data_IF_178898867953
#
_entry.id   IF_178898867953
#
_cell.length_a   1.000
_cell.length_b   1.000
_cell.length_c   1.000
_cell.angle_alpha   90.00
_cell.angle_beta   90.00
_cell.angle_gamma   90.00
#
_symmetry.space_group_name_H-M   'P 1'
#
loop_
_entity.id
_entity.type
_entity.pdbx_description
1 polymer ?
#
# COMPACT_ATOMS: atom_id res chain seq x y z
N UNK A 1 -4.48 -34.03 -10.03
CA UNK A 1 -3.56 -33.64 -11.28
C UNK A 1 -4.05 -34.26 -12.55
N UNK A 2 -5.62 -34.62 -12.59
CA UNK A 2 -6.03 -34.60 -13.95
C UNK A 2 -7.05 -33.24 -14.30
N UNK A 3 -7.81 -32.90 -13.15
CA UNK A 3 -8.60 -31.72 -13.16
C UNK A 3 -8.38 -30.48 -13.08
N UNK A 4 -6.88 -30.08 -13.02
CA UNK A 4 -6.99 -28.46 -13.31
C UNK A 4 -6.63 -28.53 -14.47
N UNK A 5 -6.18 -29.02 -15.35
CA UNK A 5 -6.29 -28.71 -16.70
C UNK A 5 -7.92 -28.90 -17.78
N UNK A 6 -8.62 -29.42 -17.17
CA UNK A 6 -10.00 -29.04 -17.99
C UNK A 6 -10.62 -27.33 -17.16
N UNK A 7 -10.41 -27.38 -16.08
CA UNK A 7 -10.71 -25.80 -15.05
C UNK A 7 -9.76 -24.77 -15.92
N UNK A 8 -8.44 -24.82 -16.62
CA UNK A 8 -7.78 -24.25 -16.50
C UNK A 8 -8.16 -23.85 -18.36
N UNK A 9 -8.58 -24.88 -19.21
CA UNK A 9 -9.02 -24.49 -20.52
C UNK A 9 -10.04 -24.02 -20.64
N UNK A 10 -11.38 -24.47 -19.67
CA UNK A 10 -12.02 -23.59 -19.42
C UNK A 10 -12.51 -22.14 -19.22
N UNK A 11 -11.41 -21.83 -18.20
CA UNK A 11 -10.87 -20.49 -18.04
C UNK A 11 -10.16 -20.02 -19.33
N UNK A 12 -9.27 -20.17 -19.77
CA UNK A 12 -8.97 -19.62 -21.16
C UNK A 12 -10.59 -19.60 -22.08
N UNK A 13 -11.30 -20.73 -22.50
CA UNK A 13 -12.59 -19.98 -23.23
C UNK A 13 -13.00 -19.55 -22.31
N UNK A 14 -13.43 -18.85 -20.83
CA UNK A 14 -14.39 -18.06 -20.73
C UNK A 14 -13.72 -16.85 -20.85
N UNK A 15 -12.28 -16.34 -20.45
CA UNK A 15 -11.53 -15.46 -20.89
C UNK A 15 -11.79 -14.67 -21.89
N UNK A 16 -11.17 -15.87 -23.45
CA UNK A 16 -11.99 -15.31 -24.85
C UNK A 16 -13.39 -15.04 -24.92
N UNK A 17 -14.41 -15.46 -24.06
CA UNK A 17 -15.78 -14.93 -24.15
C UNK A 17 -15.70 -13.59 -23.71
N UNK A 18 -15.33 -13.21 -22.03
CA UNK A 18 -14.86 -11.76 -22.12
C UNK A 18 -14.70 -10.39 -22.57
N UNK A 19 -13.45 -10.98 -23.43
CA UNK A 19 -12.80 -10.32 -24.41
C UNK A 19 -13.84 -10.15 -25.50
N UNK A 20 -14.66 -10.59 -25.71
CA UNK A 20 -15.36 -10.95 -26.90
C UNK A 20 -16.21 -10.12 -26.63
N UNK A 21 -17.36 -10.27 -25.56
CA UNK A 21 -18.09 -9.60 -24.72
C UNK A 21 -17.70 -8.76 -23.35
N UNK A 22 -17.26 -7.88 -23.54
CA UNK A 22 -16.78 -6.82 -22.25
C UNK A 22 -17.88 -6.88 -21.08
N UNK A 23 -17.39 -6.63 -20.03
CA UNK A 23 -18.19 -7.16 -19.07
C UNK A 23 -18.97 -5.54 -18.92
N UNK A 24 -19.95 -5.51 -18.62
CA UNK A 24 -20.72 -4.18 -17.77
C UNK A 24 -20.24 -3.62 -16.55
N UNK A 25 -19.57 -2.30 -16.67
CA UNK A 25 -18.93 -1.71 -15.94
C UNK A 25 -19.74 -1.37 -14.97
N UNK A 26 -20.75 -0.73 -15.46
CA UNK A 26 -21.68 0.35 -14.94
C UNK A 26 -23.32 -0.15 -15.22
N UNK A 27 -23.20 -1.25 -13.47
CA UNK A 27 -24.52 -1.87 -13.20
C UNK A 27 -25.46 -0.55 -12.74
N UNK A 28 -26.61 -0.84 -13.09
CA UNK A 28 -27.90 -0.31 -12.59
C UNK A 28 -28.39 -1.70 -11.79
N UNK A 29 -29.41 -0.84 -10.26
CA UNK A 29 -29.93 -1.34 -9.01
C UNK A 29 -30.50 -2.67 -9.72
N UNK A 30 -31.25 -2.45 -11.18
CA UNK A 30 -32.06 -3.24 -11.62
C UNK A 30 -32.20 -3.99 -12.57
N UNK A 31 -30.49 -4.39 -13.22
CA UNK A 31 -30.01 -5.03 -13.95
C UNK A 31 -29.25 -5.93 -13.40
N UNK A 32 -30.01 -7.27 -13.66
CA UNK A 32 -30.40 -8.73 -13.32
C UNK A 32 -29.19 -9.19 -13.92
N UNK A 33 -28.62 -9.10 -15.44
CA UNK A 33 -28.05 -9.61 -15.98
C UNK A 33 -26.44 -9.48 -15.46
N UNK A 34 -26.59 -7.97 -15.59
CA UNK A 34 -25.28 -7.27 -14.93
C UNK A 34 -24.64 -8.03 -13.25
N UNK A 35 -25.95 -7.73 -12.72
CA UNK A 35 -25.36 -8.63 -11.20
C UNK A 35 -25.17 -10.33 -11.47
N UNK A 36 -25.35 -10.86 -12.01
CA UNK A 36 -24.99 -12.17 -12.76
C UNK A 36 -23.53 -12.20 -13.24
N UNK A 37 -23.33 -11.66 -14.17
CA UNK A 37 -22.04 -11.84 -14.09
C UNK A 37 -20.76 -10.88 -13.19
N UNK A 38 -21.16 -10.11 -12.37
CA UNK A 38 -20.71 -10.10 -10.92
C UNK A 38 -19.90 -11.00 -10.66
N UNK A 39 -21.80 -11.37 -9.66
CA UNK A 39 -21.41 -12.50 -8.79
C UNK A 39 -20.77 -13.92 -9.28
N UNK A 40 -20.94 -13.99 -10.73
CA UNK A 40 -20.04 -15.14 -11.25
C UNK A 40 -18.75 -15.14 -12.02
N UNK A 41 -18.49 -14.03 -11.61
CA UNK A 41 -16.39 -13.60 -11.56
C UNK A 41 -16.05 -13.39 -10.33
N UNK A 42 -16.83 -13.34 -9.56
CA UNK A 42 -16.32 -13.37 -8.27
C UNK A 42 -16.48 -14.70 -7.42
N UNK A 43 -16.99 -15.63 -7.81
CA UNK A 43 -17.24 -17.36 -7.63
C UNK A 43 -16.28 -17.17 -8.33
N UNK A 44 -15.84 -17.35 -9.82
CA UNK A 44 -14.59 -17.66 -10.48
C UNK A 44 -13.65 -17.40 -9.83
N UNK A 45 -13.19 -16.18 -9.28
CA UNK A 45 -11.71 -15.33 -8.78
C UNK A 45 -12.00 -16.85 -7.48
N UNK A 46 -12.76 -16.58 -7.33
CA UNK A 46 -12.83 -17.92 -5.25
C UNK A 46 -12.40 -19.05 -6.07
N UNK A 47 -12.78 -19.98 -7.11
CA UNK A 47 -12.51 -21.39 -7.36
C UNK A 47 -11.07 -21.52 -7.76
N UNK A 48 -10.76 -20.25 -8.48
CA UNK A 48 -9.44 -20.33 -9.06
C UNK A 48 -8.08 -20.54 -7.74
N UNK A 49 -8.98 -19.49 -6.83
CA UNK A 49 -7.66 -19.91 -5.67
C UNK A 49 -7.99 -21.09 -5.11
N UNK A 50 -9.41 -21.63 -4.69
CA UNK A 50 -9.24 -22.97 -3.91
C UNK A 50 -8.63 -24.12 -4.53
N UNK A 51 -8.74 -24.24 -6.16
CA UNK A 51 -8.51 -24.87 -7.24
C UNK A 51 -7.02 -24.88 -7.49
N UNK A 52 -6.03 -23.74 -6.77
CA UNK A 52 -4.93 -23.18 -7.02
C UNK A 52 -4.35 -23.14 -8.79
N UNK A 53 -4.75 -22.28 -9.50
CA UNK A 53 -4.83 -21.97 -10.99
C UNK A 53 -3.41 -21.37 -11.29
N UNK A 54 -2.78 -21.83 -11.56
CA UNK A 54 -1.52 -20.90 -11.84
C UNK A 54 -0.96 -20.11 -13.24
N UNK A 55 -2.40 -19.44 -13.63
CA UNK A 55 -2.34 -18.51 -14.87
C UNK A 55 -2.79 -17.29 -14.13
N UNK A 56 -1.48 -16.60 -14.14
CA UNK A 56 -1.63 -15.38 -13.58
C UNK A 56 -2.32 -14.05 -14.53
N UNK A 57 -2.12 -14.38 -16.09
CA UNK A 57 -2.97 -13.29 -16.80
C UNK A 57 -4.35 -13.22 -16.77
N UNK A 58 -4.81 -14.67 -16.75
CA UNK A 58 -6.36 -14.78 -16.37
C UNK A 58 -6.49 -14.55 -14.75
N UNK A 59 -5.86 -14.83 -13.80
CA UNK A 59 -6.44 -13.70 -12.72
C UNK A 59 -6.30 -12.49 -12.36
N UNK A 60 -5.54 -11.98 -12.50
CA UNK A 60 -5.51 -10.59 -12.83
C UNK A 60 -6.10 -9.88 -14.05
N UNK A 61 -6.73 -10.42 -14.94
CA UNK A 61 -7.71 -10.04 -15.88
C UNK A 61 -8.80 -10.38 -14.94
N UNK A 62 -9.40 -10.76 -14.50
CA UNK A 62 -10.80 -11.37 -13.72
C UNK A 62 -10.71 -9.88 -12.61
N UNK A 63 -9.82 -10.14 -11.61
CA UNK A 63 -9.63 -9.24 -11.33
C UNK A 63 -9.42 -7.72 -11.32
N UNK A 64 -9.15 -7.40 -12.36
CA UNK A 64 -9.30 -6.04 -13.06
C UNK A 64 -10.31 -5.63 -13.38
N UNK A 65 -11.10 -6.94 -13.62
CA UNK A 65 -12.61 -6.27 -14.40
C UNK A 65 -13.61 -6.03 -13.11
N UNK A 66 -13.24 -6.97 -11.81
CA UNK A 66 -14.15 -6.75 -10.63
C UNK A 66 -13.66 -5.68 -9.89
N UNK A 67 -12.43 -4.86 -10.13
CA UNK A 67 -12.67 -3.07 -9.25
C UNK A 67 -12.81 -2.36 -10.06
N UNK A 68 -12.89 -2.48 -11.47
CA UNK A 68 -13.60 -1.39 -12.59
C UNK A 68 -15.21 -1.46 -12.31
N UNK A 69 -15.61 -2.38 -12.22
CA UNK A 69 -17.27 -2.20 -11.88
C UNK A 69 -18.29 -1.40 -10.94
N UNK A 70 -19.05 -0.52 -11.56
CA UNK A 70 -19.62 0.12 -10.37
C UNK A 70 -21.06 0.05 -10.54
N UNK A 71 -21.83 0.40 -9.54
CA UNK A 71 -23.32 0.77 -9.08
C UNK A 71 -23.65 1.46 -9.26
N UNK A 72 -24.93 2.05 -9.88
CA UNK A 72 -25.53 3.44 -10.22
C UNK A 72 -26.56 3.16 -8.55
N UNK A 73 -25.95 4.23 -7.92
CA UNK A 73 -26.37 4.67 -6.22
C UNK A 73 -26.88 5.93 -5.89
N UNK A 74 -28.28 6.64 -5.90
CA UNK A 74 -28.69 7.69 -5.28
C UNK A 74 -28.20 9.13 -6.44
N UNK A 75 -28.00 8.40 -7.54
CA UNK A 75 -27.95 9.63 -8.91
C UNK A 75 -26.30 9.50 -9.06
N UNK A 76 -25.28 8.56 -8.68
CA UNK A 76 -23.78 8.68 -8.83
C UNK A 76 -23.59 7.20 -9.13
N UNK A 77 -22.18 7.19 -9.53
CA UNK A 77 -22.02 5.60 -9.91
C UNK A 77 -21.15 5.48 -8.95
N UNK A 78 -20.92 4.57 -7.49
CA UNK A 78 -20.32 4.48 -6.79
C UNK A 78 -19.12 3.01 -7.21
N UNK A 79 -18.22 2.56 -6.25
CA UNK A 79 -17.47 1.10 -7.04
C UNK A 79 -18.39 -0.22 -6.04
N UNK A 80 -18.27 -0.81 -6.36
CA UNK A 80 -19.06 -2.50 -5.69
C UNK A 80 -17.74 -3.11 -4.76
N UNK A 81 -18.28 -2.69 -3.36
CA UNK A 81 -17.35 -3.48 -2.28
C UNK A 81 -17.18 -4.66 -2.09
N UNK A 82 -16.20 -5.07 -3.08
CA UNK A 82 -16.04 -6.34 -2.97
C UNK A 82 -15.94 -7.56 -1.53
N UNK A 83 -16.57 -9.17 -1.24
CA UNK A 83 -16.93 -9.52 -0.75
C UNK A 83 -15.48 -9.93 0.53
N UNK A 84 -15.34 -10.07 1.91
CA UNK A 84 -14.52 -10.51 2.02
C UNK A 84 -14.00 -11.76 2.19
N UNK A 85 -12.45 -11.81 2.03
CA UNK A 85 -11.67 -12.94 1.44
C UNK A 85 -10.83 -12.93 2.43
N UNK A 86 -10.25 -14.79 2.61
CA UNK A 86 -9.60 -15.16 3.65
C UNK A 86 -8.13 -14.45 3.58
N UNK A 87 -7.32 -14.90 4.34
CA UNK A 87 -5.43 -14.51 4.43
C UNK A 87 -5.23 -15.16 3.03
N UNK A 88 -5.50 -16.23 2.83
CA UNK A 88 -4.44 -17.53 2.01
C UNK A 88 -5.27 -16.62 0.53
N UNK A 89 -6.23 -16.50 0.57
CA UNK A 89 -6.93 -15.59 -0.94
C UNK A 89 -5.87 -14.44 -1.37
N UNK A 90 -5.74 -14.07 -0.07
CA UNK A 90 -4.70 -12.55 -0.35
C UNK A 90 -3.38 -13.00 -0.84
N UNK A 91 -2.78 -14.03 0.14
CA UNK A 91 -1.43 -14.60 -0.42
C UNK A 91 -1.71 -15.37 -1.79
N UNK A 92 -2.30 -15.75 -2.49
CA UNK A 92 -2.96 -16.07 -3.83
C UNK A 92 -2.82 -15.12 -4.67
N UNK A 93 -3.20 -13.77 -4.64
CA UNK A 93 -3.46 -12.57 -5.37
C UNK A 93 -2.01 -12.19 -5.34
N UNK A 94 -1.25 -12.08 -4.42
CA UNK A 94 0.09 -11.39 -4.40
C UNK A 94 1.48 -12.12 -5.24
N UNK A 95 1.08 -13.62 -5.47
CA UNK A 95 1.77 -14.50 -5.99
C UNK A 95 1.33 -14.41 -7.38
N UNK A 96 0.20 -14.12 -7.93
CA UNK A 96 0.09 -13.88 -9.19
C UNK A 96 0.68 -12.29 -9.68
N UNK A 97 0.08 -11.38 -8.54
CA UNK A 97 1.00 -10.01 -9.27
C UNK A 97 2.21 -9.80 -9.28
N UNK A 98 2.94 -10.54 -8.46
CA UNK A 98 4.38 -10.80 -8.70
C UNK A 98 4.79 -11.20 -9.80
N UNK A 99 4.78 -12.33 -10.02
CA UNK A 99 4.77 -13.16 -11.12
C UNK A 99 4.54 -12.28 -12.51
N UNK A 100 3.87 -11.56 -12.89
CA UNK A 100 3.75 -10.53 -13.83
C UNK A 100 4.92 -9.54 -14.01
N UNK A 101 5.19 -9.57 -13.24
CA UNK A 101 5.86 -7.98 -13.04
C UNK A 101 5.15 -6.61 -13.24
N UNK A 102 3.98 -6.69 -13.38
CA UNK A 102 3.26 -5.59 -13.06
C UNK A 102 2.87 -5.72 -11.57
N UNK A 103 4.00 -4.27 -11.31
CA UNK A 103 3.27 -4.27 -9.91
C UNK A 103 1.86 -3.27 -10.05
N UNK A 104 0.35 -3.74 -10.03
CA UNK A 104 0.17 -3.41 -10.75
C UNK A 104 -0.81 -2.41 -10.73
N UNK A 105 -0.91 -0.53 -11.01
CA UNK A 105 -0.84 0.53 -10.66
C UNK A 105 -2.57 0.26 -10.59
N UNK A 106 -3.41 -0.59 -11.29
CA UNK A 106 -4.56 -0.96 -11.12
C UNK A 106 -5.01 -1.23 -9.29
N UNK A 107 -3.86 -1.21 -8.56
CA UNK A 107 -4.30 -1.64 -6.79
C UNK A 107 -4.15 -0.49 -6.17
N UNK A 108 -3.36 0.38 -6.91
CA UNK A 108 -2.96 1.67 -6.01
C UNK A 108 -3.73 2.83 -6.54
N UNK A 109 -4.57 2.88 -7.46
CA UNK A 109 -5.31 3.86 -8.12
C UNK A 109 -5.90 4.06 -6.86
N UNK A 110 -6.90 5.30 -7.35
CA UNK A 110 -8.08 5.67 -5.95
C UNK A 110 -9.22 5.35 -6.14
N UNK A 111 -9.82 4.72 -7.49
CA UNK A 111 -10.89 3.93 -7.33
C UNK A 111 -10.74 2.80 -7.27
N UNK A 112 -9.93 2.12 -7.32
CA UNK A 112 -9.48 0.40 -6.17
C UNK A 112 -9.51 0.44 -5.02
N UNK A 113 -8.88 1.68 -4.22
CA UNK A 113 -8.95 1.07 -2.84
C UNK A 113 -10.58 1.56 -2.56
N UNK A 114 -11.34 2.09 -3.20
CA UNK A 114 -12.78 2.18 -2.81
C UNK A 114 -13.05 0.93 -3.25
N UNK A 115 -13.29 0.37 -4.87
CA UNK A 115 -13.84 -1.11 -5.25
C UNK A 115 -13.41 -1.97 -4.46
N UNK A 116 -12.50 -2.03 -4.02
CA UNK A 116 -11.66 -3.49 -3.28
C UNK A 116 -11.42 -2.88 -2.03
N UNK A 117 -12.07 -3.49 -0.90
CA UNK A 117 -12.03 -3.53 0.85
C UNK A 117 -10.36 -3.79 1.00
N UNK A 118 -9.50 -4.37 0.02
CA UNK A 118 -8.66 -5.27 0.29
C UNK A 118 -7.60 -4.35 -0.81
N UNK A 119 -8.16 -3.46 -1.19
CA UNK A 119 -7.01 -2.29 -1.82
C UNK A 119 -6.04 -1.94 -0.79
N UNK A 120 -6.13 -1.56 0.61
CA UNK A 120 -5.59 -1.14 1.43
C UNK A 120 -5.00 -2.13 2.25
N UNK A 121 -4.91 -3.85 1.74
CA UNK A 121 -4.29 -4.86 2.26
C UNK A 121 -3.55 -4.60 1.20
N UNK A 122 -3.19 -4.33 0.01
CA UNK A 122 -2.16 -4.19 -1.19
C UNK A 122 -0.77 -2.97 -0.34
N UNK A 123 -1.20 -2.39 0.70
CA UNK A 123 -0.47 -0.91 1.21
C UNK A 123 0.16 -1.23 2.04
N UNK A 124 1.46 -0.77 1.73
CA UNK A 124 2.62 -0.93 3.23
C UNK A 124 2.34 -0.22 3.66
N UNK A 125 2.07 1.61 3.53
CA UNK A 125 1.34 2.25 4.67
C UNK A 125 0.30 1.65 5.36
N UNK A 126 -0.53 1.13 4.94
CA UNK A 126 -1.71 0.47 5.88
C UNK A 126 -1.35 -0.64 6.60
N UNK A 127 -0.32 -1.52 6.41
CA UNK A 127 0.34 -2.40 7.38
C UNK A 127 1.15 -1.89 8.49
N UNK A 128 1.88 -1.08 8.36
CA UNK A 128 2.50 -0.27 8.99
C UNK A 128 1.46 0.57 10.50
N UNK A 129 0.96 1.03 9.62
CA UNK A 129 -0.33 2.29 10.65
C UNK A 129 -1.24 1.07 11.37
N UNK A 130 -2.10 0.02 10.88
CA UNK A 130 -2.48 -1.29 11.78
C UNK A 130 -1.68 -2.05 12.60
N UNK A 131 -0.35 -1.88 12.74
CA UNK A 131 0.24 -2.91 13.21
C UNK A 131 0.28 -4.48 12.78
N UNK A 132 -0.11 -4.42 11.50
CA UNK A 132 -0.04 -5.92 10.66
C UNK A 132 1.16 -6.65 10.12
N UNK A 133 1.90 -7.21 11.33
CA UNK A 133 3.00 -7.58 11.01
C UNK A 133 3.11 -8.40 9.62
N UNK A 134 2.22 -9.40 9.73
CA UNK A 134 1.90 -10.95 9.13
C UNK A 134 1.46 -10.24 7.32
N UNK A 135 0.87 -9.66 7.30
CA UNK A 135 0.58 -8.76 6.09
C UNK A 135 1.61 -7.72 5.72
N UNK A 136 2.03 -7.12 6.29
CA UNK A 136 3.78 -6.54 6.03
C UNK A 136 4.80 -7.68 5.32
N UNK A 137 5.61 -8.82 6.47
CA UNK A 137 6.11 -9.37 5.59
C UNK A 137 5.54 -10.04 4.61
N UNK A 138 4.40 -10.47 4.13
CA UNK A 138 4.19 -11.40 3.16
C UNK A 138 3.96 -10.02 2.11
N UNK A 139 3.94 -8.57 2.11
CA UNK A 139 3.98 -7.74 1.04
C UNK A 139 5.26 -7.65 0.67
N UNK A 140 6.30 -7.78 1.60
CA UNK A 140 7.94 -7.58 1.37
C UNK A 140 8.29 -8.80 0.43
N UNK A 141 7.46 -10.19 0.49
CA UNK A 141 8.17 -10.96 0.70
C UNK A 141 8.02 -11.08 -1.01
N UNK A 142 6.72 -10.80 -1.48
CA UNK A 142 6.47 -10.71 -2.63
C UNK A 142 6.55 -9.48 -3.90
N UNK A 143 7.66 -8.91 -3.02
CA UNK A 143 8.30 -7.99 -4.24
C UNK A 143 7.53 -6.38 -4.07
N UNK A 144 6.47 -6.46 -3.59
CA UNK A 144 6.00 -4.95 -2.98
C UNK A 144 7.29 -4.18 -2.41
N UNK A 145 7.32 -2.71 -3.21
CA UNK A 145 8.38 -1.79 -2.72
C UNK A 145 7.75 -1.32 -1.30
N UNK A 146 8.83 -1.47 -0.42
CA UNK A 146 8.19 -0.35 0.90
C UNK A 146 8.14 0.75 0.89
N UNK A 147 8.88 1.20 -0.59
CA UNK A 147 9.51 3.01 -0.73
C UNK A 147 9.28 2.84 -2.51
N UNK A 148 7.73 2.77 -2.63
CA UNK A 148 7.83 2.84 -4.27
C UNK A 148 7.71 4.51 -4.97
N UNK A 149 8.61 4.67 -5.65
CA UNK A 149 9.27 5.40 -6.56
C UNK A 149 8.06 6.45 -7.20
N UNK A 150 6.62 5.89 -7.17
CA UNK A 150 5.42 6.76 -7.53
C UNK A 150 4.16 6.83 -6.64
N UNK A 151 4.93 6.50 -5.08
CA UNK A 151 4.02 6.66 -3.90
C UNK A 151 3.15 8.02 -3.91
N UNK A 152 1.73 8.03 -4.43
CA UNK A 152 1.32 9.68 -4.23
C UNK A 152 1.40 10.00 -2.78
N UNK A 153 2.29 10.06 -2.22
CA UNK A 153 2.06 11.02 -1.11
C UNK A 153 1.11 11.69 -1.33
N UNK A 154 0.44 11.86 -0.67
CA UNK A 154 -1.07 13.10 -0.46
C UNK A 154 -0.69 14.00 -0.76
N UNK A 155 -0.54 14.27 -2.28
CA UNK A 155 -0.63 15.82 -2.92
C UNK A 155 -1.61 16.67 -2.42
N UNK A 156 -1.50 16.98 -1.88
CA UNK A 156 -2.43 18.30 -1.49
C UNK A 156 -2.60 19.59 -2.11
N UNK A 157 -3.51 19.61 -2.93
CA UNK A 157 -3.41 20.02 -4.52
C UNK A 157 -3.05 21.77 -4.23
N UNK A 158 -3.12 22.14 -3.16
CA UNK A 158 -2.54 23.61 -2.93
C UNK A 158 -1.28 23.68 -2.60
N UNK A 159 0.02 22.24 -2.10
CA UNK A 159 1.31 22.46 -2.14
C UNK A 159 2.47 22.24 -3.04
N UNK A 160 3.17 22.25 -3.67
CA UNK A 160 3.94 22.05 -4.31
C UNK A 160 4.61 21.04 -4.43
N UNK A 161 5.16 20.24 -5.32
CA UNK A 161 5.66 19.01 -5.23
C UNK A 161 7.34 19.04 -4.57
N UNK A 162 7.08 18.58 -3.54
CA UNK A 162 8.50 18.55 -2.68
C UNK A 162 9.45 16.89 -2.84
N UNK A 163 9.24 16.34 -3.85
CA UNK A 163 10.13 15.43 -4.12
C UNK A 163 11.60 16.29 -4.84
N UNK A 164 11.54 17.60 -5.41
CA UNK A 164 12.44 18.32 -5.37
C UNK A 164 13.91 18.91 -4.23
N UNK A 165 13.19 18.62 -3.13
CA UNK A 165 13.54 19.39 -2.32
C UNK A 165 13.89 19.14 -0.33
N UNK A 166 12.78 17.72 -1.02
CA UNK A 166 12.87 16.66 0.64
C UNK A 166 13.24 15.53 0.19
N UNK A 167 14.05 14.89 0.69
CA UNK A 167 14.39 13.17 0.63
C UNK A 167 13.16 12.30 0.20
N UNK A 168 13.34 11.34 -0.24
CA UNK A 168 11.73 10.43 0.12
C UNK A 168 11.48 9.55 1.45
N UNK A 169 12.69 9.57 1.53
CA UNK A 169 12.70 8.77 3.10
C UNK A 169 12.26 9.65 4.21
N UNK A 170 12.66 10.97 3.83
CA UNK A 170 11.89 11.75 5.21
C UNK A 170 10.40 12.09 4.91
N UNK A 171 9.78 12.23 3.83
CA UNK A 171 8.66 12.68 3.15
C UNK A 171 7.56 10.85 3.61
N UNK A 172 8.82 10.03 3.89
CA UNK A 172 7.95 8.53 4.14
C UNK A 172 7.77 8.87 5.55
N UNK A 173 8.70 9.16 6.29
CA UNK A 173 8.45 8.84 7.70
C UNK A 173 7.21 9.65 7.93
N UNK A 174 7.08 10.53 7.86
CA UNK A 174 6.45 11.82 7.52
C UNK A 174 5.42 11.77 7.81
N UNK A 175 4.56 10.76 6.61
CA UNK A 175 3.40 10.25 6.10
C UNK A 175 2.84 9.07 6.99
N UNK A 176 3.79 8.13 7.60
CA UNK A 176 3.67 6.95 8.36
C UNK A 176 2.73 7.63 9.55
N UNK A 177 4.36 8.33 10.04
CA UNK A 177 3.74 8.81 11.45
C UNK A 177 2.11 9.38 11.49
N UNK A 178 1.78 10.55 10.39
CA UNK A 178 0.32 11.27 9.82
C UNK A 178 -0.65 9.45 9.82
N UNK A 179 -0.16 8.96 9.45
CA UNK A 179 -1.49 7.65 9.33
C UNK A 179 -1.52 7.28 10.14
N UNK A 180 -0.51 6.49 10.96
CA UNK A 180 -0.36 6.04 12.87
C UNK A 180 -1.43 6.82 13.32
N UNK A 181 -1.03 8.41 13.66
CA UNK A 181 -1.54 9.48 14.42
C UNK A 181 -2.75 9.74 13.92
N UNK A 182 -3.01 9.66 12.40
CA UNK A 182 -4.99 9.48 12.75
C UNK A 182 -5.49 8.21 12.83
N UNK A 183 -5.07 7.08 12.67
CA UNK A 183 -5.47 5.93 12.93
C UNK A 183 -5.87 5.70 14.87
N UNK A 184 -4.76 6.01 15.18
CA UNK A 184 -4.51 5.93 16.88
C UNK A 184 -5.48 7.01 17.38
N UNK A 185 -5.63 8.04 16.92
CA UNK A 185 -6.76 9.17 17.32
C UNK A 185 -8.26 8.91 17.12
N UNK A 186 -8.31 7.59 16.07
CA UNK A 186 -9.57 7.06 16.28
C UNK A 186 -9.99 6.14 17.11
N UNK A 187 -9.14 5.37 17.65
CA UNK A 187 -9.27 4.30 18.57
C UNK A 187 -8.57 4.63 19.99
N UNK A 188 -7.89 5.40 20.60
CA UNK A 188 -7.48 5.37 21.39
C UNK A 188 -6.93 7.02 22.00
N UNK A 189 -7.38 7.99 21.38
CA UNK A 189 -7.47 9.48 21.86
C UNK A 189 -5.21 9.61 21.73
N UNK A 190 -4.63 8.48 21.37
CA UNK A 190 -3.17 9.15 21.26
C UNK A 190 -2.87 9.38 20.52
N UNK A 191 -2.04 10.97 20.06
CA UNK A 191 -1.97 11.60 19.45
C UNK A 191 -0.11 11.66 19.43
N UNK A 192 0.90 10.75 20.25
CA UNK A 192 2.13 10.83 20.10
C UNK A 192 2.55 9.75 20.52
N UNK A 193 2.03 8.26 20.90
CA UNK A 193 2.56 6.92 20.88
C UNK A 193 2.06 6.02 19.92
N UNK A 194 2.92 5.30 19.59
CA UNK A 194 2.71 4.18 18.95
C UNK A 194 2.68 2.93 19.21
N UNK A 195 2.46 2.18 19.29
CA UNK A 195 1.92 0.43 19.80
C UNK A 195 3.35 -0.34 19.27
N UNK A 196 3.07 -1.08 19.76
CA UNK A 196 4.84 -2.08 19.66
C UNK A 196 4.70 -2.90 18.63
N UNK A 197 3.02 -3.06 17.81
CA UNK A 197 2.95 -3.69 16.54
C UNK A 197 3.36 -2.57 15.51
N UNK A 198 2.82 -1.57 15.97
CA UNK A 198 3.13 -0.69 15.26
C UNK A 198 5.02 -0.20 14.80
N UNK A 199 5.69 -0.24 15.83
CA UNK A 199 6.95 0.30 16.12
C UNK A 199 7.61 -0.87 15.42
N UNK A 200 6.93 -2.08 15.59
CA UNK A 200 7.82 -3.50 14.67
C UNK A 200 7.90 -3.23 13.14
N UNK A 201 6.88 -3.09 12.88
CA UNK A 201 6.20 -2.68 11.38
C UNK A 201 7.15 -1.78 10.91
N UNK A 202 7.05 -0.94 11.43
CA UNK A 202 7.62 0.80 11.30
C UNK A 202 9.34 0.33 11.37
N UNK A 203 9.90 -0.63 11.92
CA UNK A 203 11.46 -0.63 11.66
C UNK A 203 11.47 -1.83 10.64
N UNK A 204 10.58 -3.03 10.41
CA UNK A 204 10.91 -3.62 9.07
C UNK A 204 10.51 -2.45 8.02
N UNK A 205 9.77 -1.98 7.65
CA UNK A 205 10.01 -0.93 6.17
C UNK A 205 11.18 -0.27 6.40
N UNK A 206 11.90 0.29 7.38
CA UNK A 206 12.81 1.33 7.46
C UNK A 206 14.33 0.49 7.35
N UNK A 207 14.24 -1.05 7.78
CA UNK A 207 15.57 -2.14 7.34
C UNK A 207 15.66 -1.90 5.76
N UNK A 208 14.52 -2.27 5.26
CA UNK A 208 14.19 -2.32 4.01
C UNK A 208 14.78 -0.82 3.20
N UNK A 209 14.69 0.44 3.64
CA UNK A 209 15.39 1.45 2.69
C UNK A 209 16.06 1.38 2.62
N UNK A 210 17.22 1.81 3.47
CA UNK A 210 18.37 2.32 3.63
C UNK A 210 19.55 1.82 4.59
N UNK A 211 20.51 1.33 4.45
CA UNK A 211 21.46 1.21 6.01
C UNK A 211 21.72 2.53 7.06
N UNK A 212 20.98 3.49 6.64
CA UNK A 212 21.10 4.53 7.86
C UNK A 212 19.60 5.49 8.16
N UNK A 213 19.50 4.71 9.37
CA UNK A 213 18.39 6.15 9.83
C UNK A 213 18.26 7.65 10.01
N UNK A 214 17.58 7.97 9.50
CA UNK A 214 17.23 9.47 9.56
C UNK A 214 17.48 10.08 10.95
N UNK A 215 18.33 11.47 11.37
CA UNK A 215 17.58 11.76 12.72
C UNK A 215 17.00 12.98 13.07
N UNK A 216 16.63 13.49 13.65
CA UNK A 216 15.24 14.17 14.40
C UNK A 216 16.21 15.55 13.65
N UNK A 217 17.50 15.56 13.81
CA UNK A 217 18.25 16.73 12.85
C UNK A 217 17.95 17.05 11.55
N UNK A 218 17.91 15.69 10.79
CA UNK A 218 17.95 15.77 9.14
C UNK A 218 16.78 16.16 8.53
N UNK A 219 15.27 15.55 9.80
CA UNK A 219 14.48 15.92 9.41
C UNK A 219 13.48 17.31 9.82
N UNK A 220 14.29 18.09 11.04
CA UNK A 220 14.40 19.37 11.26
C UNK A 220 14.29 20.03 10.16
N UNK A 221 15.76 20.24 9.59
CA UNK A 221 16.64 20.74 8.29
C UNK A 221 15.53 20.46 7.34
N UNK A 222 15.18 19.50 6.66
CA UNK A 222 13.71 19.39 5.80
C UNK A 222 12.63 19.83 6.03
N UNK A 223 12.14 20.04 7.01
CA UNK A 223 11.26 20.85 7.47
C UNK A 223 11.24 21.99 7.08
N UNK A 224 12.34 23.04 7.16
CA UNK A 224 12.65 23.95 7.35
C UNK A 224 12.76 24.58 5.57
N UNK A 225 13.78 23.39 5.17
CA UNK A 225 13.53 23.27 3.35
C UNK A 225 12.22 23.56 2.73
N UNK A 226 11.25 22.72 3.45
CA UNK A 226 9.84 22.66 2.87
C UNK A 226 9.39 24.34 3.12
N UNK A 227 9.29 24.65 4.30
CA UNK A 227 8.64 25.67 4.57
C UNK A 227 9.34 26.64 3.84
N UNK A 228 10.75 27.18 3.57
CA UNK A 228 11.19 28.01 2.58
C UNK A 228 10.82 27.92 1.02
N UNK A 229 10.61 26.96 0.28
CA UNK A 229 10.16 26.05 -0.91
C UNK A 229 8.77 26.82 -1.16
N UNK A 230 7.63 26.16 0.09
CA UNK A 230 6.47 26.52 0.32
C UNK A 230 6.11 27.82 -0.17
N UNK A 231 6.96 29.11 0.62
CA UNK A 231 6.89 30.51 0.33
C UNK A 231 7.46 30.97 -0.37
N UNK A 232 8.48 30.30 -0.81
CA UNK A 232 8.86 30.78 -2.50
C UNK A 232 7.79 30.22 -3.50
N UNK A 233 6.89 29.68 -3.68
CA UNK A 233 5.77 29.45 -4.35
C UNK A 233 4.78 29.66 -4.29
N UNK A 234 4.52 31.05 -3.63
CA UNK A 234 3.47 32.29 -3.12
C UNK A 234 2.12 31.38 -2.31
N UNK A 235 2.64 30.26 -1.56
CA UNK A 235 1.68 30.20 -0.40
C UNK A 235 1.58 31.02 0.63
N UNK A 236 0.70 31.42 1.29
CA UNK A 236 0.82 32.60 2.24
C UNK A 236 1.47 31.94 3.28
N UNK A 237 1.76 32.83 4.15
CA UNK A 237 2.51 32.58 5.53
C UNK A 237 1.65 31.83 6.61
N UNK A 238 0.65 32.16 6.88
CA UNK A 238 -0.52 31.12 7.51
C UNK A 238 -0.52 29.79 7.27
N UNK A 239 -0.90 29.22 6.17
CA UNK A 239 -0.36 28.30 5.78
C UNK A 239 0.85 27.18 5.65
N UNK A 240 1.70 27.94 5.62
CA UNK A 240 3.33 27.36 5.53
C UNK A 240 3.34 26.96 7.12
N UNK A 241 3.07 28.22 7.65
CA UNK A 241 3.35 27.84 9.18
C UNK A 241 2.41 26.68 9.74
N UNK A 242 1.40 26.66 9.41
CA UNK A 242 0.55 25.79 9.74
C UNK A 242 0.68 24.36 9.74
N UNK A 243 1.40 24.28 8.42
CA UNK A 243 1.81 22.85 7.92
C UNK A 243 3.37 22.28 8.28
N UNK A 244 4.38 23.48 8.79
CA UNK A 244 4.99 23.52 9.47
C UNK A 244 5.28 22.99 11.17
N UNK A 245 4.30 23.42 11.80
CA UNK A 245 3.91 23.03 12.73
C UNK A 245 3.13 21.78 13.38
N UNK A 246 1.94 21.53 11.95
CA UNK A 246 1.83 19.74 12.18
C UNK A 246 3.24 18.78 11.36
N UNK A 247 3.96 19.23 10.95
CA UNK A 247 5.13 18.26 10.33
C UNK A 247 6.28 18.30 11.74
N UNK A 248 6.14 19.57 12.40
CA UNK A 248 7.14 19.21 13.18
C UNK A 248 6.57 18.42 15.04
N UNK A 249 5.18 18.14 14.55
CA UNK A 249 4.18 17.22 15.57
C UNK A 249 4.86 15.78 15.51
N UNK A 250 4.76 15.68 14.09
CA UNK A 250 4.81 14.40 13.32
C UNK A 250 6.51 13.94 13.69
N UNK A 251 7.47 14.62 13.42
CA UNK A 251 8.91 14.58 13.99
C UNK A 251 8.96 14.00 15.37
N UNK A 252 8.54 15.10 16.12
CA UNK A 252 8.46 14.78 17.35
C UNK A 252 7.90 13.34 18.06
N UNK A 253 6.60 12.88 17.52
CA UNK A 253 6.11 11.47 17.75
C UNK A 253 7.52 10.55 17.18
N UNK A 254 7.90 10.71 15.65
CA UNK A 254 9.17 9.69 15.84
C UNK A 254 10.12 10.14 16.20
N UNK A 255 10.58 10.74 16.98
CA UNK A 255 11.69 10.81 17.62
C UNK A 255 11.78 9.89 19.01
N UNK A 256 10.26 10.47 19.49
CA UNK A 256 9.73 9.58 20.91
C UNK A 256 9.90 8.14 20.85
N UNK A 257 9.35 8.00 20.08
CA UNK A 257 9.18 6.05 19.80
C UNK A 257 10.15 5.70 19.40
N UNK A 258 11.48 6.31 18.60
CA UNK A 258 12.41 5.94 17.94
C UNK A 258 13.49 6.86 18.36
N UNK A 259 13.97 6.78 19.89
CA UNK A 259 14.66 7.86 20.11
C UNK A 259 16.17 7.11 20.56
N UNK A 260 16.39 5.64 20.25
CA UNK A 260 17.25 4.99 19.63
C UNK A 260 18.12 5.69 18.94
N UNK A 261 17.35 5.63 17.69
CA UNK A 261 17.60 5.64 15.89
C UNK A 261 17.94 7.47 15.71
N UNK A 262 16.55 8.12 16.62
CA UNK A 262 16.92 9.56 16.16
C UNK A 262 17.60 10.37 16.49
N UNK A 263 18.22 9.94 17.81
CA UNK A 263 19.31 11.24 18.68
C UNK A 263 20.67 10.42 18.74
N UNK A 264 20.70 9.10 17.81
CA UNK A 264 22.61 8.73 17.57
C UNK A 264 23.12 9.03 16.59
N UNK A 265 24.53 9.63 16.96
CA UNK A 265 24.82 9.60 15.35
C UNK A 265 25.53 8.72 14.56
N UNK A 266 25.37 8.37 13.68
CA UNK A 266 25.76 7.41 12.71
C UNK A 266 26.04 6.00 13.18
N UNK A 267 25.57 4.65 14.48
CA UNK A 267 26.85 4.64 14.59
C UNK A 267 26.60 2.70 13.57
N UNK A 268 27.42 2.22 12.98
CA UNK A 268 27.09 1.03 12.36
C UNK A 268 26.81 -0.28 13.36
N UNK A 269 26.75 -0.28 14.68
CA UNK A 269 26.89 -1.16 14.84
C UNK A 269 25.85 -1.12 15.48
N UNK A 270 24.61 -0.46 15.71
CA UNK A 270 23.27 -0.80 16.43
C UNK A 270 22.62 -2.27 15.29
N UNK A 271 23.05 -2.01 13.88
CA UNK A 271 22.33 -2.61 12.64
C UNK A 271 22.94 -4.55 13.12
N UNK A 272 24.64 -4.39 13.72
CA UNK A 272 24.78 -6.08 13.91
C UNK A 272 23.98 -6.93 15.10
N UNK A 273 23.07 -6.16 15.96
CA UNK A 273 22.33 -6.73 16.61
C UNK A 273 20.71 -7.22 16.20
N UNK A 274 20.40 -6.13 14.95
CA UNK A 274 19.24 -7.04 14.49
C UNK A 274 19.29 -7.80 13.33
N UNK A 275 20.97 -8.06 12.40
CA UNK A 275 21.06 -9.61 11.71
C UNK A 275 20.74 -10.81 12.47
N UNK A 276 20.64 -10.68 13.56
CA UNK A 276 20.49 -11.90 14.18
C UNK A 276 19.03 -12.36 15.13
N UNK A 277 18.03 -11.85 13.87
CA UNK A 277 16.81 -12.86 14.47
C UNK A 277 16.71 -13.74 12.98
N UNK A 278 16.38 -14.72 13.79
CA UNK A 278 16.54 -16.29 12.91
C UNK A 278 15.54 -16.03 11.68
N UNK A 279 15.77 -15.44 10.65
CA UNK A 279 15.34 -15.35 8.97
C UNK A 279 15.91 -16.27 8.22
N UNK A 280 15.71 -17.70 8.12
CA UNK A 280 16.50 -18.00 7.73
C UNK A 280 16.40 -17.76 5.99
N UNK A 281 17.46 -18.27 5.59
CA UNK A 281 17.93 -17.82 3.99
C UNK A 281 16.27 -17.47 2.92
N UNK A 282 16.43 -16.09 3.29
CA UNK A 282 15.74 -15.61 1.84
C UNK A 282 16.56 -15.64 0.93
N UNK A 283 16.58 -16.62 -0.01
CA UNK A 283 17.24 -16.75 -0.89
C UNK A 283 16.76 -15.28 -1.83
N UNK A 284 16.63 -14.46 -1.81
CA UNK A 284 16.45 -13.35 -2.67
C UNK A 284 17.21 -11.83 -2.69
N UNK A 285 18.28 -11.94 -3.76
CA UNK A 285 19.18 -11.18 -3.91
C UNK A 285 18.12 -10.06 -4.16
N UNK A 286 18.09 -8.53 -3.34
CA UNK A 286 17.61 -7.85 -4.27
C UNK A 286 18.41 -7.47 -4.82
N UNK A 287 18.02 -7.23 -6.02
CA UNK A 287 19.39 -6.42 -6.94
C UNK A 287 18.71 -4.55 -7.03
N UNK A 288 19.65 -4.09 -6.34
CA UNK A 288 19.78 -2.48 -6.44
C UNK A 288 20.06 -2.41 -7.87
N UNK A 289 19.25 -1.52 -8.63
CA UNK A 289 19.56 -1.19 -10.35
C UNK A 289 19.85 0.11 -9.58
N UNK A 290 21.28 0.51 -9.53
CA UNK A 290 21.89 1.88 -9.62
C UNK A 290 21.03 2.86 -11.00
#
# INVERSE_FOLDING_TARGET
>A
CKDNNLLEIELRKFIKVINLMPPVLELLPNDKRGWKQFLFLVKLLNTCCDEDINDSDIILKIISILVKIKVKESGRFIFIQQPMHSTEFFGYILQHVQSTGKQDILFMQDHSRNAWKYGSNFSIMDAVTCGDEKRLKMLIYYGFNAFPKDERLNKVDEFPDLSQVIPLEHRLILEMMKNIQHYNLRITDSRMILTEAQKKCFLIVLQESTDSFVTKIEMNESLRIEYQYNMLHNLSEHKCMKKFLENEKLINMYAINFSQFAETTKSNDIFKHFLYLPYGNIKGKVIFRM
#
